data_IF_258187957445
#
_entry.id   IF_258187957445
#
_cell.length_a   1.000
_cell.length_b   1.000
_cell.length_c   1.000
_cell.angle_alpha   90.00
_cell.angle_beta   90.00
_cell.angle_gamma   90.00
#
_symmetry.space_group_name_H-M   'P 1'
#
loop_
_entity.id
_entity.type
_entity.pdbx_description
1 polymer ?
#
# COMPACT_ATOMS: atom_id res chain seq x y z
N UNK A 1 -12.44 33.14 9.12
CA UNK A 1 -12.41 31.50 8.14
C UNK A 1 -11.37 31.11 8.38
N UNK A 2 -11.52 30.06 9.83
CA UNK A 2 -10.91 28.85 9.34
C UNK A 2 -10.92 28.10 8.31
N UNK A 3 -10.13 27.76 7.28
CA UNK A 3 -9.69 26.91 6.22
C UNK A 3 -9.41 25.67 7.28
N UNK A 4 -10.31 24.75 7.77
CA UNK A 4 -10.09 23.28 8.01
C UNK A 4 -9.01 22.99 7.73
N UNK A 5 -8.31 22.55 7.88
CA UNK A 5 -7.17 22.00 6.95
C UNK A 5 -7.60 20.18 6.87
N UNK A 6 -7.60 20.22 5.65
CA UNK A 6 -7.54 18.97 4.88
C UNK A 6 -6.76 17.89 5.40
N UNK A 7 -6.84 17.44 6.69
CA UNK A 7 -6.15 16.63 7.56
C UNK A 7 -6.96 15.13 6.36
N UNK A 8 -6.62 14.73 5.66
CA UNK A 8 -6.82 13.42 5.34
C UNK A 8 -6.76 12.35 6.17
N UNK A 9 -7.55 12.09 6.75
CA UNK A 9 -7.56 11.35 8.86
C UNK A 9 -7.28 10.22 7.67
N UNK A 10 -6.54 9.42 8.63
CA UNK A 10 -5.67 7.96 8.17
C UNK A 10 -6.96 6.97 8.42
N UNK A 11 -7.42 6.76 7.52
CA UNK A 11 -9.04 6.28 8.03
C UNK A 11 -9.23 5.36 6.53
N UNK A 12 -9.32 4.14 6.87
CA UNK A 12 -10.37 3.27 6.03
C UNK A 12 -11.19 4.12 4.82
N UNK A 13 -11.92 4.77 5.67
CA UNK A 13 -12.58 5.57 4.57
C UNK A 13 -12.56 6.25 3.20
N UNK A 14 -10.91 6.61 3.52
CA UNK A 14 -10.31 7.41 2.49
C UNK A 14 -10.59 6.74 0.85
N UNK A 15 -10.31 5.28 1.92
CA UNK A 15 -9.79 4.28 0.04
C UNK A 15 -11.63 3.59 -0.20
N UNK A 16 -12.67 4.68 0.66
CA UNK A 16 -13.78 3.58 1.03
C UNK A 16 -13.79 1.49 1.25
N UNK A 17 -13.11 2.03 1.74
CA UNK A 17 -12.32 0.07 2.02
C UNK A 17 -13.41 0.09 3.30
N UNK A 18 -14.51 -1.27 3.17
CA UNK A 18 -15.47 -1.48 3.96
C UNK A 18 -14.78 -1.73 5.60
N UNK A 19 -14.97 -0.53 6.66
CA UNK A 19 -14.81 -1.35 8.21
C UNK A 19 -15.22 -2.42 8.57
N UNK A 20 -14.64 -3.65 8.22
CA UNK A 20 -15.05 -4.99 8.43
C UNK A 20 -15.05 -5.17 9.29
N UNK A 21 -16.16 -5.30 10.81
CA UNK A 21 -15.80 -6.01 11.86
C UNK A 21 -15.15 -7.12 11.83
N UNK A 22 -14.66 -8.00 11.15
CA UNK A 22 -14.41 -9.47 11.00
C UNK A 22 -13.01 -9.40 10.29
N UNK A 23 -12.10 -8.86 11.04
CA UNK A 23 -10.76 -8.95 10.92
C UNK A 23 -10.19 -10.13 10.94
N UNK A 24 -10.48 -11.17 11.23
CA UNK A 24 -10.34 -12.61 11.51
C UNK A 24 -10.97 -14.00 10.64
N UNK A 25 -10.99 -13.49 9.59
CA UNK A 25 -10.77 -14.20 8.29
C UNK A 25 -9.51 -14.70 7.83
N UNK A 26 -9.36 -15.91 7.57
CA UNK A 26 -8.56 -16.76 6.75
C UNK A 26 -6.41 -16.26 7.18
N UNK A 27 -6.35 -14.98 6.27
CA UNK A 27 -4.91 -14.76 5.78
C UNK A 27 -3.99 -14.82 7.18
N UNK A 28 -4.29 -14.11 8.58
CA UNK A 28 -3.97 -14.32 9.51
C UNK A 28 -3.25 -15.58 9.87
N UNK A 29 -3.84 -16.72 9.19
CA UNK A 29 -3.63 -17.98 9.56
C UNK A 29 -2.24 -18.36 8.65
N UNK A 30 -2.35 -17.49 7.05
CA UNK A 30 -1.02 -18.10 6.16
C UNK A 30 -0.24 -17.08 6.26
N UNK A 31 -0.40 -15.59 6.74
CA UNK A 31 0.71 -14.58 7.00
C UNK A 31 1.63 -15.01 8.23
N UNK A 32 2.87 -15.79 8.44
CA UNK A 32 3.35 -16.26 9.32
C UNK A 32 4.34 -15.21 9.83
N UNK A 33 4.60 -14.10 8.46
CA UNK A 33 5.49 -12.69 8.99
C UNK A 33 4.85 -11.65 9.87
N UNK A 34 5.01 -11.33 10.96
CA UNK A 34 4.23 -10.29 11.53
C UNK A 34 4.50 -8.77 10.61
N UNK A 35 5.61 -8.87 10.19
CA UNK A 35 6.04 -7.36 9.48
C UNK A 35 5.19 -7.05 7.95
N UNK A 36 4.88 -8.09 7.56
CA UNK A 36 3.65 -8.20 6.31
C UNK A 36 2.20 -8.21 6.75
N UNK A 37 1.84 -8.73 7.43
CA UNK A 37 0.48 -8.35 8.21
C UNK A 37 0.63 -6.73 8.89
N UNK A 38 1.24 -6.64 9.12
CA UNK A 38 1.45 -5.22 9.94
C UNK A 38 1.75 -4.06 8.05
N UNK A 39 1.88 -3.99 7.60
CA UNK A 39 2.11 -3.53 6.46
C UNK A 39 1.24 -3.57 5.68
N UNK A 40 0.22 -4.77 5.41
CA UNK A 40 -0.91 -4.86 4.73
C UNK A 40 -2.05 -4.11 5.23
N UNK A 41 -2.31 -4.32 6.61
CA UNK A 41 -2.74 -3.09 7.94
C UNK A 41 -2.47 -1.88 7.19
N UNK A 42 -1.45 -1.51 7.80
CA UNK A 42 -0.85 -0.07 7.41
C UNK A 42 -1.41 0.38 5.87
N UNK A 43 -0.80 -0.26 4.89
CA UNK A 43 -1.76 -0.29 3.64
C UNK A 43 -3.29 0.48 3.51
N UNK A 44 -4.19 -0.66 4.02
CA UNK A 44 -5.76 -0.25 4.11
C UNK A 44 -5.71 0.92 4.58
N UNK A 45 -4.79 1.38 5.51
CA UNK A 45 -5.66 2.57 6.60
C UNK A 45 -5.32 3.87 5.63
N UNK A 46 -4.67 3.76 4.82
CA UNK A 46 -3.44 4.38 3.44
C UNK A 46 -2.58 5.54 5.17
N UNK A 47 -1.79 4.71 5.57
CA UNK A 47 -0.75 4.47 6.54
C UNK A 47 0.67 3.59 6.29
N UNK A 48 0.68 3.43 4.89
CA UNK A 48 1.92 2.36 4.38
C UNK A 48 3.13 3.34 4.76
N UNK A 49 3.88 2.81 5.93
CA UNK A 49 5.77 4.00 5.57
C UNK A 49 6.01 4.34 4.43
N UNK A 50 5.38 5.65 4.16
CA UNK A 50 5.58 6.19 2.60
C UNK A 50 6.31 7.98 3.48
N UNK A 51 6.65 8.74 2.07
CA UNK A 51 7.01 9.98 2.21
C UNK A 51 5.49 10.89 2.51
N UNK A 52 4.44 10.42 2.28
CA UNK A 52 3.30 11.28 2.70
C UNK A 52 2.67 10.64 3.96
N UNK A 53 2.64 9.78 5.05
CA UNK A 53 2.35 9.09 6.09
C UNK A 53 3.44 10.74 7.04
N UNK A 54 5.00 10.02 6.56
CA UNK A 54 5.60 11.16 7.17
C UNK A 54 5.61 12.36 7.42
N UNK A 55 4.97 13.02 6.21
CA UNK A 55 5.20 14.60 5.53
C UNK A 55 3.57 15.39 5.96
N UNK A 56 2.87 14.40 6.50
CA UNK A 56 1.55 14.69 7.16
C UNK A 56 1.83 15.08 8.64
N UNK A 57 2.62 14.05 9.16
CA UNK A 57 2.82 14.05 10.62
C UNK A 57 4.30 15.52 10.46
N UNK A 58 5.28 15.48 9.86
CA UNK A 58 5.69 16.60 9.54
C UNK A 58 5.07 18.21 9.02
N UNK A 59 3.85 17.87 8.92
CA UNK A 59 3.20 19.31 7.86
C UNK A 59 3.87 19.80 6.83
N UNK A 60 4.99 19.13 5.80
CA UNK A 60 5.44 18.99 4.59
C UNK A 60 4.38 18.93 3.91
N UNK A 61 4.44 20.17 3.00
CA UNK A 61 3.47 20.81 1.70
C UNK A 61 3.10 19.09 1.01
N UNK A 62 1.99 18.84 0.42
CA UNK A 62 1.64 17.85 -0.26
C UNK A 62 2.61 17.61 -1.45
N UNK A 63 2.66 18.77 -2.37
CA UNK A 63 3.68 18.87 -3.39
C UNK A 63 5.05 18.61 -2.93
N UNK A 64 5.43 18.27 -1.77
CA UNK A 64 6.92 18.06 -1.57
C UNK A 64 7.14 16.53 -1.11
N UNK A 65 6.14 16.07 -0.75
CA UNK A 65 5.34 14.60 -0.58
C UNK A 65 5.50 13.50 -1.38
N UNK A 66 7.22 13.75 -1.92
CA UNK A 66 7.51 13.01 -3.45
C UNK A 66 8.08 11.50 -2.89
N UNK A 67 7.92 10.86 -3.96
CA UNK A 67 8.51 9.71 -3.54
C UNK A 67 10.18 9.45 -4.09
N UNK A 68 10.61 8.63 -3.11
CA UNK A 68 12.09 8.64 -3.37
C UNK A 68 12.76 7.90 -4.63
N UNK A 69 11.75 7.19 -5.65
CA UNK A 69 12.02 6.44 -6.74
C UNK A 69 12.31 7.29 -7.87
N UNK A 70 12.59 6.62 -9.04
CA UNK A 70 13.23 8.43 -10.03
C UNK A 70 12.40 8.61 -10.70
N UNK A 71 11.18 8.79 -10.69
CA UNK A 71 9.88 9.44 -11.20
C UNK A 71 9.63 10.70 -10.35
N UNK A 72 10.07 10.52 -9.27
CA UNK A 72 9.36 11.63 -7.75
C UNK A 72 7.96 12.06 -8.07
N UNK A 73 7.27 10.66 -8.02
CA UNK A 73 5.94 11.30 -7.85
C UNK A 73 5.14 10.88 -6.67
N UNK A 74 4.15 11.87 -6.11
CA UNK A 74 3.62 11.79 -5.26
C UNK A 74 3.28 10.41 -4.82
N UNK A 75 4.05 10.19 -3.30
CA UNK A 75 3.74 8.84 -3.00
C UNK A 75 2.94 8.37 -2.18
N UNK A 76 1.92 8.00 -3.19
CA UNK A 76 0.42 7.05 -3.12
C UNK A 76 0.56 6.16 -3.67
N UNK A 77 -0.38 5.13 -2.59
CA UNK A 77 -0.76 3.78 -2.85
C UNK A 77 -0.75 3.27 -4.30
N UNK A 78 -1.62 4.08 -5.05
CA UNK A 78 -2.04 3.87 -6.75
C UNK A 78 -0.21 4.23 -7.17
N UNK A 79 0.63 5.08 -6.83
CA UNK A 79 2.16 5.40 -7.29
C UNK A 79 2.71 3.98 -7.35
N UNK A 80 2.74 3.40 -5.71
CA UNK A 80 3.51 2.25 -5.32
C UNK A 80 2.98 0.65 -6.11
N UNK A 81 1.37 0.80 -5.98
CA UNK A 81 0.86 -0.53 -6.80
C UNK A 81 1.28 -0.10 -8.43
N UNK A 82 1.33 0.47 -8.97
CA UNK A 82 1.38 0.91 -10.81
C UNK A 82 2.30 1.23 -11.30
N UNK A 83 2.74 2.14 -10.45
CA UNK A 83 3.91 2.67 -11.55
C UNK A 83 5.72 3.11 -10.49
N UNK A 84 5.60 2.38 -9.11
CA UNK A 84 6.84 2.86 -8.24
C UNK A 84 8.05 2.01 -8.85
N UNK A 85 8.98 2.70 -9.19
CA UNK A 85 10.33 1.62 -9.53
C UNK A 85 10.92 0.54 -8.35
N UNK A 86 10.24 0.82 -6.93
CA UNK A 86 10.75 -0.08 -6.13
C UNK A 86 9.48 -0.98 -5.98
N UNK A 87 10.02 -2.24 -5.31
CA UNK A 87 8.94 -3.47 -5.68
C UNK A 87 8.45 -3.96 -7.35
N UNK A 88 9.48 -3.05 -8.40
CA UNK A 88 9.21 -3.13 -9.84
C UNK A 88 8.98 -5.12 -10.01
N UNK A 89 9.77 -5.84 -9.47
CA UNK A 89 9.91 -7.93 -9.39
C UNK A 89 8.71 -7.87 -9.19
N UNK A 90 8.25 -7.38 -7.85
CA UNK A 90 6.75 -7.97 -6.38
C UNK A 90 5.75 -7.75 -7.29
N UNK A 91 5.87 -6.17 -8.14
CA UNK A 91 4.62 -6.25 -8.82
C UNK A 91 4.56 -7.17 -9.92
N UNK A 92 5.72 -7.45 -10.64
CA UNK A 92 5.01 -8.19 -12.00
C UNK A 92 4.75 -9.45 -11.20
N UNK A 93 5.23 -10.62 -10.32
CA UNK A 93 4.51 -11.31 -9.42
C UNK A 93 2.80 -11.20 -9.30
N UNK A 94 2.83 -10.37 -8.78
CA UNK A 94 1.25 -10.01 -8.02
C UNK A 94 0.60 -10.08 -9.48
N UNK A 95 1.05 -9.09 -10.48
CA UNK A 95 0.32 -8.85 -11.58
C UNK A 95 -0.47 -10.49 -11.97
N UNK A 96 1.30 -11.13 -12.13
CA UNK A 96 0.77 -12.60 -12.65
C UNK A 96 0.25 -13.61 -11.68
N UNK A 97 -0.02 -13.60 -10.33
CA UNK A 97 -1.06 -14.52 -9.42
C UNK A 97 -2.41 -13.65 -9.84
N UNK A 98 -2.72 -12.47 -10.20
CA UNK A 98 -3.69 -11.98 -10.11
C UNK A 98 -5.11 -12.52 -11.39
N UNK A 99 -3.62 -12.66 -12.88
CA UNK A 99 -4.09 -13.59 -14.16
C UNK A 99 -4.18 -14.41 -13.70
N UNK A 100 -3.32 -15.77 -12.69
CA UNK A 100 -4.00 -16.82 -13.02
C UNK A 100 -5.21 -17.04 -12.16
N UNK A 101 -5.37 -16.35 -11.26
CA UNK A 101 -6.66 -16.66 -10.27
C UNK A 101 -8.34 -16.04 -11.12
N UNK A 102 -8.18 -15.89 -12.48
CA UNK A 102 -8.81 -15.49 -13.09
C UNK A 102 -9.84 -13.97 -12.42
N UNK A 103 -9.37 -13.26 -11.78
CA UNK A 103 -10.07 -12.64 -10.94
C UNK A 103 -10.70 -11.26 -12.03
N UNK A 104 -9.47 -10.95 -13.30
CA UNK A 104 -9.54 -9.90 -13.53
C UNK A 104 -9.55 -10.04 -15.08
N UNK A 105 -10.52 -8.96 -15.98
CA UNK A 105 -10.31 -9.00 -17.57
C UNK A 105 -9.87 -7.26 -17.66
N UNK A 106 -9.92 -6.64 -16.35
CA UNK A 106 -9.71 -4.95 -16.02
C UNK A 106 -8.94 -4.81 -15.03
N UNK A 107 -7.96 -3.77 -15.54
CA UNK A 107 -6.70 -3.17 -14.41
C UNK A 107 -7.15 -3.29 -12.95
N UNK A 108 -6.55 -3.91 -11.81
CA UNK A 108 -7.14 -3.47 -10.48
C UNK A 108 -7.00 -2.42 -9.86
N UNK A 109 -8.06 -2.05 -9.12
CA UNK A 109 -7.91 -0.65 -8.37
C UNK A 109 -7.18 -1.16 -6.84
N UNK A 110 -6.54 -0.29 -5.98
CA UNK A 110 -5.95 -0.36 -4.98
C UNK A 110 -7.51 -1.13 -4.13
N UNK A 111 -8.10 -0.42 -3.91
CA UNK A 111 -9.11 -1.07 -3.58
C UNK A 111 -9.32 -2.59 -3.43
N UNK A 112 -9.21 -3.33 -4.73
CA UNK A 112 -9.33 -4.46 -5.12
C UNK A 112 -8.33 -5.12 -4.71
N UNK A 113 -7.40 -4.80 -4.37
CA UNK A 113 -6.10 -5.26 -4.15
C UNK A 113 -6.06 -5.14 -2.35
N UNK A 114 -7.01 -4.16 -2.26
CA UNK A 114 -6.71 -4.45 -0.07
C UNK A 114 -8.07 -4.52 0.36
N UNK A 115 -8.79 -5.04 -0.29
CA UNK A 115 -10.15 -5.61 0.09
C UNK A 115 -10.35 -6.92 0.95
N UNK A 116 -8.92 -8.03 0.82
CA UNK A 116 -9.04 -8.48 2.26
C UNK A 116 -10.17 -9.76 1.91
N UNK A 117 -11.10 -10.01 0.26
CA UNK A 117 -11.55 -11.11 -0.01
C UNK A 117 -11.02 -12.94 -0.18
N UNK A 118 -9.72 -12.36 -0.52
CA UNK A 118 -9.07 -13.23 -1.10
C UNK A 118 -7.94 -14.08 -0.45
N UNK A 119 -7.81 -14.89 -0.01
CA UNK A 119 -6.43 -15.31 1.46
C UNK A 119 -5.17 -15.16 0.69
N UNK A 120 -5.34 -16.23 -0.61
CA UNK A 120 -4.13 -16.20 -1.11
C UNK A 120 -3.91 -14.38 -2.13
N UNK A 121 -4.84 -13.70 -2.76
CA UNK A 121 -4.22 -12.19 -3.32
C UNK A 121 -3.83 -11.57 -2.10
N UNK A 122 -4.28 -11.45 -0.65
CA UNK A 122 -4.09 -10.83 0.66
C UNK A 122 -2.76 -10.89 0.84
N UNK A 123 -2.34 -12.52 0.71
CA UNK A 123 -0.94 -13.01 1.20
C UNK A 123 0.25 -12.69 -0.25
N UNK A 124 -0.47 -12.35 -1.35
CA UNK A 124 1.04 -11.99 -2.01
C UNK A 124 0.69 -10.28 -2.14
N UNK A 125 -0.31 -9.34 -2.59
CA UNK A 125 0.07 -8.04 -1.81
C UNK A 125 0.44 -7.64 -0.35
N UNK A 126 0.25 -8.83 0.53
CA UNK A 126 1.23 -8.08 1.64
C UNK A 126 2.56 -8.81 1.06
N UNK A 127 3.22 -9.28 0.95
CA UNK A 127 4.33 -9.93 0.49
C UNK A 127 4.52 -8.71 -0.23
N UNK A 128 4.70 -8.22 -1.45
CA UNK A 128 4.64 -7.18 -2.51
C UNK A 128 4.76 -5.85 -1.65
N UNK A 129 4.12 -5.32 -0.55
CA UNK A 129 4.07 -4.23 0.46
C UNK A 129 5.20 -4.54 1.52
N UNK A 130 5.23 -5.86 1.55
CA UNK A 130 6.89 -5.97 2.31
C UNK A 130 7.95 -5.98 1.88
N UNK A 131 8.29 -6.29 0.20
CA UNK A 131 9.66 -6.15 -0.91
C UNK A 131 9.77 -4.49 -1.35
N UNK A 132 8.29 -3.58 -1.37
CA UNK A 132 8.25 -2.47 -1.31
C UNK A 132 9.26 -1.63 -0.40
N UNK A 133 8.31 -2.05 1.14
CA UNK A 133 9.08 -1.32 1.98
C UNK A 133 10.89 -2.07 2.39
N UNK A 134 11.39 -2.93 2.37
CA UNK A 134 12.73 -3.64 2.20
C UNK A 134 13.64 -2.82 1.48
N UNK A 135 13.33 -2.54 0.28
CA UNK A 135 13.68 -1.95 -0.92
C UNK A 135 13.93 -0.44 -0.50
N UNK A 136 12.73 0.53 -0.33
CA UNK A 136 12.98 1.58 0.38
C UNK A 136 13.88 1.74 1.58
N UNK A 137 13.62 0.88 2.28
CA UNK A 137 14.83 1.26 3.78
C UNK A 137 15.91 0.82 3.42
N UNK A 138 16.57 0.36 2.87
CA UNK A 138 18.01 -0.05 1.48
C UNK A 138 18.45 1.00 1.11
N UNK A 139 17.62 1.92 0.04
CA UNK A 139 17.67 3.01 -0.18
C UNK A 139 18.15 4.03 0.73
N UNK A 140 17.80 4.12 1.67
CA UNK A 140 17.63 5.48 2.60
C UNK A 140 18.75 5.43 3.28
N UNK A 141 19.37 3.81 3.39
CA UNK A 141 21.01 3.58 4.09
C UNK A 141 22.15 4.03 3.08
N UNK A 142 22.06 4.27 1.69
CA UNK A 142 22.92 4.44 0.68
C UNK A 142 22.84 5.75 0.17
N UNK A 143 22.01 7.26 0.82
CA UNK A 143 21.80 8.25 0.85
C UNK A 143 21.69 9.23 1.89
#
# INVERSE_FOLDING_TARGET
>A
MLEAAKHSTCSPIHLNLPLCRDFQKGYMTNLKKHESCRLFMLARFNMFPSVVVRGRYLAIPESERLCKCRKQEPDTLEHIFFSCDFGSYARKQLFEALKVNRQIFTQPTVQDLLADSDDQITLIVAEFLSAVHEERMGHDKET
#
